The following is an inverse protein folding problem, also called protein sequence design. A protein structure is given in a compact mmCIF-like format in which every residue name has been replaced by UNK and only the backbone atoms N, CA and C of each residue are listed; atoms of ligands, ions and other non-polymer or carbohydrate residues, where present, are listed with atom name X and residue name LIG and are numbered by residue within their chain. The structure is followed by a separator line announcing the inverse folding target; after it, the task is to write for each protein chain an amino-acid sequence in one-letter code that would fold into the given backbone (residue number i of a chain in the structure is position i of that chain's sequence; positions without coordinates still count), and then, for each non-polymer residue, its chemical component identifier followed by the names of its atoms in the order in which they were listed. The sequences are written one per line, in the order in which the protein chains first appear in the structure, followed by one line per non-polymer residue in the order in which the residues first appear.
data_IF_563360005128
#
_entry.id   IF_563360005128
#
_cell.length_a   1.000
_cell.length_b   1.000
_cell.length_c   1.000
_cell.angle_alpha   90.00
_cell.angle_beta   90.00
_cell.angle_gamma   90.00
#
_symmetry.space_group_name_H-M   'P 1'
#
loop_
_entity.id
_entity.type
_entity.pdbx_description
1 polymer ?
#
# COMPACT_ATOMS: atom_id res chain seq x y z
N UNK A 1 33.54 28.77 -40.41
CA UNK A 1 32.27 28.31 -40.00
C UNK A 1 32.12 27.81 -38.43
N UNK A 2 32.96 28.05 -37.62
CA UNK A 2 33.40 27.54 -36.16
C UNK A 2 32.01 27.57 -35.03
N UNK A 3 31.62 28.67 -34.99
CA UNK A 3 31.00 29.52 -33.99
C UNK A 3 29.59 28.87 -34.01
N UNK A 4 28.59 28.18 -35.26
CA UNK A 4 27.64 27.62 -35.03
C UNK A 4 27.72 25.95 -34.64
N UNK A 5 28.80 25.73 -34.45
CA UNK A 5 28.94 24.06 -33.88
C UNK A 5 28.90 24.16 -32.70
N UNK A 6 29.97 24.92 -31.91
CA UNK A 6 29.61 25.54 -30.41
C UNK A 6 28.31 25.53 -29.85
N UNK A 7 27.94 26.46 -30.06
CA UNK A 7 26.10 27.05 -29.97
C UNK A 7 25.05 25.38 -30.16
N UNK A 8 25.57 24.34 -31.11
CA UNK A 8 24.60 23.61 -31.27
C UNK A 8 25.36 22.30 -30.18
N UNK A 9 26.56 22.53 -29.90
CA UNK A 9 26.51 21.40 -28.47
C UNK A 9 26.03 21.51 -27.35
N UNK A 10 25.96 23.08 -26.83
CA UNK A 10 25.41 24.08 -25.86
C UNK A 10 24.19 23.54 -25.48
N UNK A 11 23.57 23.54 -26.82
CA UNK A 11 22.19 23.46 -26.80
C UNK A 11 21.56 22.10 -27.13
N UNK A 12 22.36 21.27 -27.62
CA UNK A 12 22.43 19.66 -27.48
C UNK A 12 22.17 19.25 -25.56
N UNK A 13 23.10 20.10 -24.80
CA UNK A 13 23.84 19.33 -23.33
C UNK A 13 22.98 19.56 -23.03
N UNK A 14 22.20 21.10 -23.12
CA UNK A 14 21.33 21.98 -22.16
C UNK A 14 20.15 20.77 -22.34
N UNK A 15 19.65 20.54 -23.27
CA UNK A 15 18.43 19.50 -23.35
C UNK A 15 18.80 18.12 -22.94
N UNK A 16 19.94 17.43 -23.03
CA UNK A 16 19.95 16.00 -22.45
C UNK A 16 19.80 16.90 -20.52
N UNK A 17 20.35 17.62 -20.26
CA UNK A 17 20.22 17.84 -18.94
C UNK A 17 18.74 17.90 -18.43
N UNK A 18 17.97 18.83 -19.56
CA UNK A 18 16.93 18.58 -19.04
C UNK A 18 15.99 18.02 -19.06
N UNK A 19 16.02 16.78 -20.45
CA UNK A 19 15.45 15.31 -20.35
C UNK A 19 15.55 14.80 -19.26
N UNK A 20 17.19 14.57 -19.05
CA UNK A 20 17.13 14.05 -17.47
C UNK A 20 16.11 14.43 -16.15
N UNK A 21 16.62 15.72 -16.10
CA UNK A 21 15.86 16.73 -14.92
C UNK A 21 14.02 16.23 -14.89
N UNK A 22 13.56 16.12 -16.07
CA UNK A 22 12.39 16.19 -16.53
C UNK A 22 11.88 14.99 -16.19
N UNK A 23 12.67 13.74 -16.35
CA UNK A 23 12.11 11.95 -16.21
C UNK A 23 12.70 12.01 -14.81
N UNK A 24 13.52 12.84 -14.17
CA UNK A 24 13.70 12.16 -12.67
C UNK A 24 12.65 12.68 -12.07
N UNK A 25 12.29 13.93 -12.43
CA UNK A 25 10.95 14.51 -11.94
C UNK A 25 9.61 13.77 -11.44
N UNK A 26 9.62 13.05 -12.72
CA UNK A 26 8.05 12.84 -13.36
C UNK A 26 8.30 11.16 -12.63
N UNK A 27 9.72 10.49 -12.54
CA UNK A 27 9.77 8.96 -11.85
C UNK A 27 9.21 8.95 -10.46
N UNK A 28 10.04 10.48 -10.14
CA UNK A 28 10.04 10.47 -8.62
C UNK A 28 8.48 11.12 -8.02
N UNK A 29 7.47 11.54 -8.77
CA UNK A 29 6.53 11.92 -8.89
C UNK A 29 5.39 10.83 -8.89
N UNK A 30 5.15 9.85 -9.58
CA UNK A 30 4.99 8.43 -10.15
C UNK A 30 5.12 7.59 -8.68
N UNK A 31 6.46 7.15 -8.76
CA UNK A 31 6.92 6.79 -6.95
C UNK A 31 6.38 7.23 -5.84
N UNK A 32 6.36 8.37 -5.73
CA UNK A 32 5.72 9.28 -4.44
C UNK A 32 4.04 8.76 -4.60
N UNK A 33 3.18 8.67 -5.34
CA UNK A 33 2.05 8.24 -5.67
C UNK A 33 1.34 6.83 -5.35
N UNK A 34 2.76 5.84 -6.31
CA UNK A 34 2.46 4.56 -5.70
C UNK A 34 2.86 4.31 -4.53
N UNK A 35 3.81 5.26 -3.74
CA UNK A 35 4.05 4.65 -2.45
C UNK A 35 2.99 5.06 -1.39
N UNK A 36 2.17 6.09 -1.53
CA UNK A 36 1.03 6.24 -0.78
C UNK A 36 0.57 5.41 -1.26
N UNK A 37 -0.52 5.07 -2.03
CA UNK A 37 -1.24 4.08 -2.22
C UNK A 37 -1.04 2.60 -1.61
N UNK A 38 0.51 2.23 -1.57
CA UNK A 38 0.73 0.99 -1.10
C UNK A 38 0.80 1.19 0.60
N UNK A 39 1.32 2.44 1.00
CA UNK A 39 1.20 1.90 2.31
C UNK A 39 -0.33 2.55 2.61
N UNK A 40 -1.35 2.80 2.27
CA UNK A 40 -2.60 3.01 2.64
C UNK A 40 -2.98 1.56 2.71
N UNK A 41 -2.49 0.79 1.38
CA UNK A 41 -3.00 -0.59 1.51
C UNK A 41 -2.67 -1.53 2.80
N UNK A 42 -1.21 -1.37 2.82
CA UNK A 42 -0.26 -1.84 4.49
C UNK A 42 -0.85 -1.60 5.46
N UNK A 43 -1.53 -0.09 5.87
CA UNK A 43 -1.51 -0.21 6.79
C UNK A 43 -2.98 -0.80 7.13
N UNK A 44 -4.23 -1.17 5.97
CA UNK A 44 -5.78 -1.46 6.01
C UNK A 44 -5.24 -3.58 6.16
N UNK A 45 -4.13 -3.95 5.86
CA UNK A 45 -4.03 -5.14 6.02
C UNK A 45 -3.22 -5.38 7.21
N UNK A 46 -2.11 -4.03 7.79
CA UNK A 46 -1.77 -4.55 9.44
C UNK A 46 -3.30 -4.10 10.18
N UNK A 47 -4.09 -3.58 10.17
CA UNK A 47 -4.79 -3.39 11.06
C UNK A 47 -6.39 -4.80 11.09
N UNK A 48 -6.10 -5.30 9.66
CA UNK A 48 -6.72 -6.45 9.29
C UNK A 48 -6.01 -7.40 9.95
N UNK A 49 -4.95 -7.84 10.41
CA UNK A 49 -4.24 -9.11 10.93
C UNK A 49 -3.90 -8.35 12.38
N UNK A 50 -4.11 -7.62 12.72
CA UNK A 50 -4.55 -7.27 13.98
C UNK A 50 -5.45 -7.92 14.61
N UNK A 51 -6.79 -7.43 14.24
CA UNK A 51 -8.36 -7.65 14.65
C UNK A 51 -8.29 -9.29 14.20
N UNK A 52 -7.83 -9.94 13.39
CA UNK A 52 -7.66 -11.19 13.31
C UNK A 52 -7.27 -12.10 14.10
N UNK A 53 -6.13 -11.77 14.93
CA UNK A 53 -5.14 -11.93 16.06
C UNK A 53 -5.71 -11.82 17.04
N UNK A 54 -6.73 -11.14 17.64
CA UNK A 54 -6.96 -10.43 18.82
C UNK A 54 -8.52 -11.42 18.47
N UNK A 55 -9.27 -11.62 18.10
CA UNK A 55 -10.46 -12.34 17.69
C UNK A 55 -10.03 -13.89 17.79
N UNK A 56 -8.71 -14.26 17.30
CA UNK A 56 -8.15 -15.31 17.70
C UNK A 56 -8.13 -16.15 19.00
N UNK A 57 -7.35 -14.41 19.33
CA UNK A 57 -6.98 -15.15 20.86
C UNK A 57 -8.00 -15.25 21.62
N UNK A 58 -9.02 -14.36 21.88
CA UNK A 58 -10.26 -14.43 22.29
C UNK A 58 -10.79 -15.59 22.39
N UNK A 59 -10.97 -16.10 21.06
CA UNK A 59 -11.20 -17.32 20.41
C UNK A 59 -10.92 -18.80 21.16
N UNK A 60 -9.43 -18.29 21.12
CA UNK A 60 -8.59 -19.69 22.17
C UNK A 60 -8.68 -19.17 24.12
N UNK A 61 -8.94 -18.16 24.21
CA UNK A 61 -9.11 -17.81 25.54
C UNK A 61 -10.76 -18.41 26.31
N UNK A 62 -11.63 -17.91 25.66
CA UNK A 62 -13.23 -18.10 25.68
C UNK A 62 -13.74 -19.52 25.70
N UNK A 63 -12.82 -20.20 24.66
CA UNK A 63 -13.70 -21.41 23.61
C UNK A 63 -14.79 -21.22 23.10
N UNK A 64 -15.08 -20.20 22.70
CA UNK A 64 -16.34 -19.75 21.85
C UNK A 64 -16.19 -19.29 21.03
N UNK A 65 -17.09 -19.08 19.20
CA UNK A 65 -16.88 -18.16 18.63
C UNK A 65 -17.09 -16.62 18.91
N UNK A 66 -15.98 -15.67 18.21
CA UNK A 66 -16.11 -14.28 18.87
C UNK A 66 -16.28 -13.17 17.78
N UNK A 67 -16.87 -12.40 18.06
CA UNK A 67 -17.26 -11.22 16.82
C UNK A 67 -16.82 -9.91 17.31
N UNK A 68 -16.27 -9.14 16.58
CA UNK A 68 -14.95 -8.14 17.23
C UNK A 68 -15.47 -7.30 16.15
N UNK A 69 -16.17 -5.85 16.38
CA UNK A 69 -16.14 -4.68 15.45
C UNK A 69 -15.57 -3.45 15.76
N UNK A 70 -15.01 -2.86 15.04
CA UNK A 70 -14.40 -1.80 15.03
C UNK A 70 -14.66 -0.82 14.53
N UNK A 71 -14.82 0.42 14.50
CA UNK A 71 -15.47 1.47 13.33
C UNK A 71 -15.90 0.32 11.53
N UNK A 72 -14.75 1.05 10.80
CA UNK A 72 -15.38 0.11 9.44
C UNK A 72 -14.62 -1.10 9.06
N UNK A 73 -14.23 -1.93 10.03
CA UNK A 73 -14.02 -3.25 10.61
C UNK A 73 -14.69 -3.97 11.11
N UNK A 74 -15.01 -5.70 10.95
CA UNK A 74 -15.12 -6.29 11.69
C UNK A 74 -14.42 -7.95 11.45
N UNK A 75 -14.76 -8.48 12.68
CA UNK A 75 -13.65 -9.78 12.71
C UNK A 75 -14.02 -10.87 13.00
N UNK A 76 -14.33 -11.94 12.40
CA UNK A 76 -15.40 -13.04 13.41
C UNK A 76 -14.64 -14.39 13.05
N UNK A 77 -14.49 -14.85 14.34
CA UNK A 77 -13.37 -16.04 15.20
C UNK A 77 -14.24 -17.25 15.20
N UNK A 78 -13.73 -17.85 14.19
CA UNK A 78 -14.88 -19.62 14.90
C UNK A 78 -13.63 -20.92 14.99
N UNK A 79 -14.20 -21.62 15.15
CA UNK A 79 -12.79 -22.98 15.11
C UNK A 79 -12.90 -23.67 13.76
N UNK A 80 -13.40 -23.23 12.54
CA UNK A 80 -13.22 -22.81 11.34
C UNK A 80 -12.05 -22.36 10.78
N UNK A 81 -11.60 -21.19 11.04
CA UNK A 81 -11.12 -20.33 10.82
C UNK A 81 -11.77 -18.55 11.00
N UNK A 82 -10.82 -17.67 10.44
CA UNK A 82 -11.16 -16.54 10.95
C UNK A 82 -11.48 -15.07 9.70
N UNK A 83 -12.49 -14.72 9.37
CA UNK A 83 -12.59 -13.98 8.80
C UNK A 83 -12.57 -12.47 9.01
N UNK A 84 -12.07 -11.44 8.79
CA UNK A 84 -11.83 -10.11 8.73
C UNK A 84 -12.40 -9.45 7.18
N UNK A 85 -13.78 -8.54 7.85
CA UNK A 85 -14.07 -7.82 6.73
C UNK A 85 -13.68 -6.31 7.34
N UNK A 86 -13.86 -5.39 6.03
CA UNK A 86 -14.35 -3.96 6.24
C UNK A 86 -15.40 -3.71 5.06
N UNK A 87 -16.35 -2.84 6.08
CA UNK A 87 -17.72 -2.55 5.28
C UNK A 87 -18.63 -3.46 4.84
N UNK A 88 -18.55 -4.51 5.35
CA UNK A 88 -19.34 -5.75 4.35
C UNK A 88 -18.66 -6.37 3.90
N UNK A 89 -17.17 -5.92 3.15
CA UNK A 89 -16.70 -7.17 2.28
C UNK A 89 -15.24 -7.88 3.02
N UNK A 90 -15.34 -8.75 2.61
CA UNK A 90 -13.80 -9.93 3.05
C UNK A 90 -13.01 -9.48 2.99
N UNK A 91 -11.59 -9.10 3.45
CA UNK A 91 -10.44 -8.43 2.95
C UNK A 91 -9.63 -9.30 3.79
N UNK A 92 -9.37 -9.87 4.46
CA UNK A 92 -8.69 -10.88 5.48
C UNK A 92 -9.12 -12.74 5.84
N UNK A 93 -8.64 -13.83 5.20
CA UNK A 93 -9.37 -14.60 5.76
C UNK A 93 -8.24 -15.42 6.03
N UNK A 94 -8.30 -15.98 7.23
CA UNK A 94 -7.27 -17.59 7.71
C UNK A 94 -8.35 -18.76 8.11
N UNK A 95 -7.79 -19.70 7.15
CA UNK A 95 -8.88 -21.17 7.35
C UNK A 95 -7.81 -22.13 8.29
N UNK A 96 -8.16 -22.66 9.33
CA UNK A 96 -7.45 -23.82 9.87
C UNK A 96 -7.00 -24.81 9.13
#
# INVERSE_FOLDING_TARGET
MKQGKDKAFILADSLIALTIISLSITFTLVSHECLIQQSKRQQVNLVASRMAKEATDELVATNRPVFIKQNEFSAVASRKGVNVYRYRQPIFEVRR
#
